data_IF_581717475865
#
_entry.id   IF_581717475865
#
_cell.length_a   1.000
_cell.length_b   1.000
_cell.length_c   1.000
_cell.angle_alpha   90.00
_cell.angle_beta   90.00
_cell.angle_gamma   90.00
#
_symmetry.space_group_name_H-M   'P 1'
#
loop_
_entity.id
_entity.type
_entity.pdbx_description
1 polymer ?
#
# COMPACT_ATOMS: atom_id res chain seq x y z
N UNK A 1 -10.15 -3.06 27.67
CA UNK A 1 -9.18 -2.43 26.69
C UNK A 1 -9.45 -1.02 27.63
N UNK A 2 -7.76 -0.41 27.10
CA UNK A 2 -7.39 1.39 26.84
C UNK A 2 -7.87 1.64 25.68
N UNK A 3 -9.38 2.96 26.32
CA UNK A 3 -9.95 3.50 25.10
C UNK A 3 -8.75 4.12 23.71
N UNK A 4 -7.91 4.47 24.52
CA UNK A 4 -6.71 5.33 23.85
C UNK A 4 -6.04 4.11 22.60
N UNK A 5 -6.23 3.19 23.17
CA UNK A 5 -5.13 1.76 22.47
C UNK A 5 -6.32 1.06 21.23
N UNK A 6 -7.57 1.37 21.45
CA UNK A 6 -8.94 1.26 20.23
C UNK A 6 -8.74 2.41 19.33
N UNK A 7 -8.49 3.56 19.71
CA UNK A 7 -8.71 4.86 18.92
C UNK A 7 -7.38 4.63 17.76
N UNK A 8 -6.20 4.50 18.44
CA UNK A 8 -4.82 4.06 17.48
C UNK A 8 -5.23 3.16 16.70
N UNK A 9 -5.55 1.73 17.31
CA UNK A 9 -5.71 0.66 16.18
C UNK A 9 -6.71 0.88 15.10
N UNK A 10 -8.07 1.97 15.26
CA UNK A 10 -8.99 2.23 14.38
C UNK A 10 -8.12 3.42 13.25
N UNK A 11 -7.30 4.19 13.57
CA UNK A 11 -6.62 5.32 13.55
C UNK A 11 -5.98 4.21 11.85
N UNK A 12 -5.44 3.93 12.67
CA UNK A 12 -4.26 3.08 11.50
C UNK A 12 -4.82 2.16 10.52
N UNK A 13 -5.93 1.30 11.14
CA UNK A 13 -6.69 0.39 9.90
C UNK A 13 -7.26 0.93 8.87
N UNK A 14 -7.67 2.38 9.36
CA UNK A 14 -8.74 3.59 8.45
C UNK A 14 -7.08 4.10 7.64
N UNK A 15 -6.03 4.51 7.85
CA UNK A 15 -4.89 5.01 7.03
C UNK A 15 -4.29 3.48 5.87
N UNK A 16 -4.27 2.54 6.68
CA UNK A 16 -4.51 1.07 5.48
C UNK A 16 -5.12 0.97 5.20
N UNK A 17 -6.30 1.24 4.76
CA UNK A 17 -7.53 1.54 3.79
C UNK A 17 -7.47 2.63 2.71
N UNK A 18 -7.37 3.79 3.42
CA UNK A 18 -7.13 4.47 2.36
C UNK A 18 -5.46 4.77 1.31
N UNK A 19 -4.55 3.62 1.75
CA UNK A 19 -3.16 3.48 1.05
C UNK A 19 -3.84 2.45 0.13
N UNK A 20 -4.46 1.25 0.36
CA UNK A 20 -4.97 0.35 -0.19
C UNK A 20 -5.94 1.40 -1.64
N UNK A 21 -7.01 2.02 -1.39
CA UNK A 21 -7.80 2.46 -1.98
C UNK A 21 -7.41 3.63 -3.06
N UNK A 22 -6.07 4.27 -2.36
CA UNK A 22 -5.01 4.86 -3.47
C UNK A 22 -4.03 4.36 -4.28
N UNK A 23 -3.59 2.82 -4.04
CA UNK A 23 -2.79 1.71 -4.30
C UNK A 23 -3.42 1.10 -5.60
N UNK A 24 -5.13 0.79 -5.50
CA UNK A 24 -5.48 0.38 -6.41
C UNK A 24 -5.73 1.41 -7.78
N UNK A 25 -5.84 2.46 -7.10
CA UNK A 25 -6.14 3.51 -8.42
C UNK A 25 -4.83 4.06 -9.06
N UNK A 26 -3.87 3.59 -8.37
CA UNK A 26 -2.55 4.04 -9.30
C UNK A 26 -2.01 3.10 -10.08
N UNK A 27 -2.72 1.63 -9.59
CA UNK A 27 -2.68 0.38 -10.48
C UNK A 27 -3.95 1.24 -11.70
N UNK A 28 -4.44 1.14 -12.01
CA UNK A 28 -5.50 1.08 -12.80
C UNK A 28 -4.77 2.23 -13.85
N UNK A 29 -4.23 3.91 -13.35
CA UNK A 29 -3.38 4.51 -14.15
C UNK A 29 -2.57 3.93 -14.50
N UNK A 30 -1.48 3.07 -14.16
CA UNK A 30 -0.70 2.58 -14.61
C UNK A 30 -0.91 1.67 -15.81
N UNK A 31 -2.02 0.76 -15.80
CA UNK A 31 -2.62 0.35 -16.47
C UNK A 31 -2.94 0.77 -17.15
N UNK A 32 -3.75 1.87 -17.61
CA UNK A 32 -4.27 3.02 -18.69
C UNK A 32 -2.92 3.35 -19.34
N UNK A 33 -1.82 3.99 -18.45
CA UNK A 33 -0.69 4.44 -19.18
C UNK A 33 0.10 3.37 -19.98
N UNK A 34 0.25 2.10 -19.72
CA UNK A 34 1.01 1.30 -20.64
C UNK A 34 0.46 0.74 -21.60
N UNK A 35 -1.18 0.80 -21.74
CA UNK A 35 -1.61 0.94 -22.92
C UNK A 35 -1.59 1.67 -23.83
N UNK A 36 -1.67 2.89 -23.30
CA UNK A 36 -1.17 4.29 -24.20
C UNK A 36 -0.06 4.17 -24.94
N UNK A 37 0.98 3.84 -24.09
CA UNK A 37 2.50 3.24 -23.98
C UNK A 37 2.64 2.05 -26.01
N UNK A 38 1.69 1.21 -25.63
CA UNK A 38 1.60 -0.12 -26.00
C UNK A 38 1.52 0.27 -27.88
N UNK A 39 0.16 1.26 -27.89
CA UNK A 39 -0.51 1.91 -28.92
C UNK A 39 0.05 2.96 -29.49
N UNK A 40 1.21 3.86 -28.96
CA UNK A 40 2.36 4.81 -29.65
C UNK A 40 3.15 4.34 -30.28
N UNK A 41 3.78 3.01 -29.45
CA UNK A 41 5.01 2.03 -29.69
C UNK A 41 4.63 1.52 -31.22
N UNK A 42 3.33 0.56 -31.06
CA UNK A 42 3.07 0.45 -32.56
C UNK A 42 2.86 1.73 -33.53
N UNK A 43 2.42 2.38 -33.35
CA UNK A 43 2.20 3.62 -34.28
C UNK A 43 3.18 4.27 -34.90
N UNK A 44 4.62 3.95 -33.87
CA UNK A 44 5.81 4.57 -34.23
C UNK A 44 6.16 3.21 -35.31
N UNK A 45 6.35 2.25 -35.02
CA UNK A 45 6.98 1.06 -35.59
C UNK A 45 5.55 1.12 -37.38
N UNK A 46 4.86 1.11 -37.28
CA UNK A 46 3.89 0.84 -38.25
C UNK A 46 4.47 2.66 -39.20
N UNK A 47 4.70 3.64 -38.67
CA UNK A 47 5.10 4.72 -39.39
C UNK A 47 6.45 4.81 -39.70
N UNK A 48 7.33 4.14 -38.87
CA UNK A 48 8.38 3.50 -39.63
C UNK A 48 8.90 3.00 -40.92
N UNK A 49 8.43 2.19 -41.37
CA UNK A 49 8.11 1.29 -42.54
C UNK A 49 8.10 2.27 -43.57
N UNK A 50 9.15 2.01 -44.51
CA UNK A 50 9.44 2.52 -45.63
C UNK A 50 8.23 2.34 -46.75
N UNK A 51 7.80 3.41 -47.20
CA UNK A 51 6.95 2.91 -48.39
C UNK A 51 7.95 2.44 -49.58
N UNK A 52 7.63 1.85 -50.38
CA UNK A 52 8.42 0.88 -51.63
C UNK A 52 8.72 2.26 -52.57
N UNK A 53 7.57 3.31 -52.45
CA UNK A 53 7.89 4.67 -53.51
C UNK A 53 7.71 5.84 -52.65
N UNK A 54 8.81 6.71 -52.17
CA UNK A 54 8.94 7.59 -51.62
C UNK A 54 8.57 8.75 -52.28
N UNK A 55 7.54 9.48 -51.62
CA UNK A 55 6.73 11.07 -52.10
C UNK A 55 7.63 11.59 -50.90
N UNK A 56 8.40 13.05 -51.47
CA UNK A 56 8.87 13.72 -50.26
C UNK A 56 7.54 14.83 -49.58
N UNK A 57 6.50 14.75 -50.14
CA UNK A 57 5.74 15.93 -48.83
C UNK A 57 4.75 14.80 -48.33
N UNK A 58 4.84 13.33 -48.35
CA UNK A 58 4.17 12.14 -47.40
C UNK A 58 5.46 12.30 -46.60
N UNK A 59 6.71 12.12 -47.05
CA UNK A 59 7.62 11.71 -46.12
C UNK A 59 8.32 12.81 -45.62
N UNK A 60 7.77 13.52 -45.37
CA UNK A 60 7.94 14.90 -44.52
C UNK A 60 6.59 14.84 -43.43
N UNK A 61 5.49 14.31 -43.70
CA UNK A 61 4.66 14.33 -43.10
C UNK A 61 4.59 13.35 -42.12
N UNK A 62 5.09 11.71 -42.68
CA UNK A 62 5.31 10.53 -41.90
C UNK A 62 6.75 11.09 -40.82
N UNK A 63 7.64 11.69 -41.29
CA UNK A 63 8.38 12.07 -39.94
C UNK A 63 8.00 13.51 -38.84
N UNK A 64 7.02 14.04 -39.42
CA UNK A 64 6.66 14.70 -38.58
C UNK A 64 5.53 14.62 -37.82
N UNK A 65 5.08 13.09 -37.98
CA UNK A 65 4.15 12.56 -37.57
C UNK A 65 5.08 11.25 -35.75
N UNK A 66 6.27 10.69 -36.47
CA UNK A 66 7.29 10.56 -35.70
C UNK A 66 7.76 10.75 -34.87
N UNK A 67 8.43 12.23 -35.21
CA UNK A 67 8.88 12.87 -34.12
C UNK A 67 7.77 13.43 -32.68
N UNK A 68 6.34 13.95 -33.29
CA UNK A 68 5.18 13.87 -32.09
C UNK A 68 5.12 12.37 -31.34
N UNK A 69 5.10 11.51 -31.97
CA UNK A 69 4.45 10.52 -31.11
C UNK A 69 5.86 9.90 -30.26
N UNK A 70 7.04 10.38 -30.75
CA UNK A 70 8.26 10.52 -30.08
C UNK A 70 8.39 10.81 -28.87
N UNK A 71 7.97 12.47 -28.86
CA UNK A 71 7.95 13.09 -27.91
C UNK A 71 6.50 12.79 -26.93
N UNK A 72 5.40 12.43 -27.42
CA UNK A 72 4.55 11.74 -26.66
C UNK A 72 5.14 10.77 -25.72
N UNK A 73 5.22 9.54 -26.63
CA UNK A 73 5.99 8.09 -25.26
C UNK A 73 7.00 8.34 -24.47
N UNK A 74 7.66 9.65 -24.78
CA UNK A 74 8.56 9.99 -23.80
C UNK A 74 8.04 11.32 -22.82
N UNK A 75 7.14 11.70 -22.94
CA UNK A 75 5.98 12.38 -21.97
C UNK A 75 5.24 11.39 -21.09
N UNK A 76 4.92 10.01 -21.50
CA UNK A 76 4.56 9.22 -21.05
C UNK A 76 5.07 8.64 -20.25
N UNK A 77 6.46 8.08 -20.78
CA UNK A 77 7.93 7.83 -20.08
C UNK A 77 7.99 8.24 -18.88
N UNK A 78 7.93 9.48 -18.47
CA UNK A 78 8.33 10.03 -17.60
C UNK A 78 6.87 9.97 -16.45
N UNK A 79 5.38 9.67 -16.95
CA UNK A 79 4.35 9.92 -15.89
C UNK A 79 4.65 8.75 -15.25
N UNK A 80 5.26 7.64 -15.79
CA UNK A 80 5.41 5.84 -15.78
C UNK A 80 6.06 6.31 -14.31
N UNK A 81 7.50 6.94 -14.65
CA UNK A 81 8.55 6.83 -13.85
C UNK A 81 7.93 7.77 -12.44
N UNK A 82 6.73 8.77 -12.19
CA UNK A 82 6.58 9.76 -11.54
C UNK A 82 5.43 8.42 -10.67
N UNK A 83 4.53 7.54 -11.24
CA UNK A 83 3.59 6.65 -11.13
C UNK A 83 4.07 5.21 -10.35
N UNK A 84 5.53 5.17 -10.58
CA UNK A 84 6.12 4.32 -10.29
C UNK A 84 6.60 4.68 -8.92
N UNK A 85 7.18 6.08 -8.53
CA UNK A 85 8.15 6.59 -7.15
C UNK A 85 6.61 6.81 -6.71
N UNK A 86 5.53 7.35 -6.67
CA UNK A 86 4.42 7.20 -5.94
C UNK A 86 3.92 5.78 -5.42
N UNK A 87 3.84 5.04 -6.37
CA UNK A 87 3.92 3.69 -5.67
C UNK A 87 4.74 2.91 -4.92
N UNK A 88 6.30 3.37 -4.73
CA UNK A 88 7.23 2.83 -3.93
C UNK A 88 7.02 3.62 -2.43
N UNK A 89 6.84 4.57 -2.38
CA UNK A 89 5.76 5.50 -1.62
C UNK A 89 4.44 4.86 -0.56
N UNK A 90 4.06 4.67 -1.25
CA UNK A 90 2.51 3.81 -0.60
C UNK A 90 3.45 2.26 -0.37
N UNK A 91 3.68 1.58 -0.98
CA UNK A 91 4.60 0.45 -0.29
C UNK A 91 4.93 0.76 0.96
N UNK A 92 5.72 1.78 1.26
CA UNK A 92 6.54 1.79 2.07
C UNK A 92 5.45 2.37 3.16
N UNK A 93 4.86 2.88 3.18
CA UNK A 93 3.91 3.72 3.79
C UNK A 93 2.99 2.53 4.67
N UNK A 94 2.72 1.63 3.91
CA UNK A 94 1.88 0.53 3.98
C UNK A 94 2.45 -0.77 4.92
N UNK A 95 4.12 -1.03 4.39
CA UNK A 95 4.77 -1.44 5.24
C UNK A 95 4.85 -1.36 6.63
N UNK A 96 5.15 0.00 6.79
CA UNK A 96 5.68 0.72 8.19
C UNK A 96 3.81 0.67 8.94
N UNK A 97 2.74 0.64 8.05
CA UNK A 97 1.79 0.54 9.16
C UNK A 97 1.05 -0.42 9.59
N UNK A 98 1.63 -2.00 8.53
CA UNK A 98 1.51 -2.99 8.96
C UNK A 98 2.03 -3.51 10.43
N UNK A 99 3.42 -3.36 10.27
CA UNK A 99 4.65 -3.19 11.72
C UNK A 99 3.59 -2.49 12.69
N UNK A 100 3.29 -1.36 12.63
CA UNK A 100 3.05 -0.49 14.03
C UNK A 100 1.62 -1.46 13.85
N UNK A 101 0.57 -1.80 13.88
CA UNK A 101 -0.39 -2.81 13.98
C UNK A 101 -0.19 -3.79 14.73
N UNK A 102 0.41 -4.67 14.19
CA UNK A 102 1.42 -6.31 14.70
C UNK A 102 2.02 -5.65 16.04
N UNK A 103 2.74 -4.35 16.10
CA UNK A 103 3.21 -4.10 17.33
C UNK A 103 2.23 -3.95 18.59
N UNK A 104 1.11 -3.24 17.80
CA UNK A 104 -0.28 -2.84 18.88
C UNK A 104 -0.67 -3.88 19.60
N UNK A 105 -0.92 -4.88 18.53
CA UNK A 105 -1.73 -6.53 18.66
C UNK A 105 -0.81 -7.47 19.71
N UNK A 106 0.72 -7.42 19.30
CA UNK A 106 1.61 -7.97 20.24
C UNK A 106 1.23 -7.11 21.39
N UNK A 107 1.82 -6.28 22.08
CA UNK A 107 1.12 -5.60 23.03
C UNK A 107 0.21 -5.33 23.68
N UNK A 108 -1.28 -5.99 22.84
CA UNK A 108 -2.57 -5.91 23.79
C UNK A 108 -2.47 -7.29 24.24
N UNK A 109 -1.95 -8.54 23.27
CA UNK A 109 -1.97 -9.78 23.83
C UNK A 109 -1.40 -9.78 24.85
N UNK A 110 -0.15 -8.84 25.13
CA UNK A 110 0.86 -8.74 26.42
C UNK A 110 -0.01 -8.38 27.85
N UNK A 111 -0.91 -7.46 27.51
CA UNK A 111 -1.77 -6.58 28.15
C UNK A 111 -2.86 -7.60 28.95
N UNK A 112 -3.01 -8.32 27.91
CA UNK A 112 -4.60 -9.55 28.45
C UNK A 112 -3.47 -10.31 29.14
N UNK A 113 -2.46 -11.11 28.96
CA UNK A 113 -1.80 -12.24 29.88
C UNK A 113 -1.34 -11.82 31.52
N UNK A 114 -1.00 -10.37 30.89
CA UNK A 114 -0.72 -9.75 32.48
C UNK A 114 -2.05 -9.28 33.57
N UNK A 115 -3.03 -8.90 32.93
CA UNK A 115 -4.12 -8.82 33.55
C UNK A 115 -4.64 -10.57 33.88
N UNK A 116 -4.93 -11.36 33.20
CA UNK A 116 -5.17 -12.87 33.72
C UNK A 116 -4.56 -13.34 34.87
N UNK A 117 -2.73 -13.07 34.78
CA UNK A 117 -2.01 -13.25 35.64
C UNK A 117 -2.45 -12.79 36.88
N UNK A 118 -2.35 -11.04 36.98
CA UNK A 118 -3.13 -10.43 37.96
C UNK A 118 -4.18 -11.23 38.37
N UNK A 119 -5.26 -11.31 38.21
CA UNK A 119 -6.28 -12.09 38.22
C UNK A 119 -6.13 -12.96 39.10
N UNK A 120 -5.78 -14.04 38.68
CA UNK A 120 -5.00 -15.33 39.12
C UNK A 120 -4.74 -15.35 40.18
N UNK A 121 -3.46 -14.41 40.70
CA UNK A 121 -2.59 -13.91 41.68
C UNK A 121 -3.44 -13.58 43.03
N UNK A 122 -4.82 -12.59 42.72
CA UNK A 122 -5.67 -12.59 43.21
C UNK A 122 -6.46 -13.67 43.90
N UNK A 123 -7.06 -14.16 43.23
CA UNK A 123 -7.76 -15.01 43.72
C UNK A 123 -7.36 -16.27 44.73
N UNK A 124 -5.98 -16.22 43.81
CA UNK A 124 -5.20 -17.74 45.13
C UNK A 124 -5.28 -16.92 46.01
N UNK A 125 -4.59 -15.88 46.43
CA UNK A 125 -4.52 -15.20 47.76
C UNK A 125 -5.70 -14.87 48.57
N UNK A 126 -6.98 -14.79 47.59
CA UNK A 126 -8.00 -14.43 48.46
C UNK A 126 -8.55 -16.13 49.08
N UNK A 127 -8.34 -17.11 48.48
CA UNK A 127 -8.07 -18.44 48.82
C UNK A 127 -7.49 -19.05 49.36
N UNK A 128 -6.33 -18.27 49.49
CA UNK A 128 -5.29 -18.68 50.81
C UNK A 128 -5.92 -18.17 52.01
N UNK A 129 -5.93 -17.03 52.07
CA UNK A 129 -6.84 -15.89 53.26
C UNK A 129 -8.12 -17.08 53.84
N UNK A 130 -8.80 -17.00 52.98
CA UNK A 130 -9.71 -17.87 53.59
C UNK A 130 -9.55 -19.40 53.97
N UNK A 131 -8.22 -19.92 53.41
CA UNK A 131 -7.97 -21.38 54.50
C UNK A 131 -7.50 -20.87 55.91
N UNK A 132 -6.76 -19.99 55.73
CA UNK A 132 -6.23 -19.93 56.88
C UNK A 132 -7.53 -18.95 57.85
N UNK A 133 -8.24 -17.73 57.58
CA UNK A 133 -8.91 -17.64 58.45
C UNK A 133 -10.04 -19.16 58.93
N UNK A 134 -10.06 -20.32 58.09
CA UNK A 134 -11.11 -21.52 58.86
C UNK A 134 -10.04 -22.31 59.75
N UNK A 135 -8.87 -22.45 59.57
CA UNK A 135 -7.92 -22.80 61.00
C UNK A 135 -7.72 -22.14 62.11
N UNK A 136 -7.89 -20.69 61.84
CA UNK A 136 -7.86 -20.18 62.90
C UNK A 136 -9.39 -20.29 63.61
N UNK A 137 -10.48 -20.74 63.43
CA UNK A 137 -11.37 -21.05 63.74
C UNK A 137 -12.04 -22.33 64.39
N UNK A 138 -10.73 -23.01 64.28
CA UNK A 138 -11.25 -24.19 64.54
C UNK A 138 -10.62 -24.82 65.70
#
# INVERSE_FOLDING_TARGET
MNKTLAALVTKLTWQLAEINQSSALLAEQMQSLQNKLAIIQEQIENASQLPAQIQPEQEISRLNFLVRSQEDRENLALQKKELLAQQTQLKTRQLRLNTELIMLEKYQEKQQKNEQKKTLAIEQKESDEWIVQRRELA
#
